data_IF_665345979913
#
_entry.id   IF_665345979913
#
_cell.length_a   1.000
_cell.length_b   1.000
_cell.length_c   1.000
_cell.angle_alpha   90.00
_cell.angle_beta   90.00
_cell.angle_gamma   90.00
#
_symmetry.space_group_name_H-M   'P 1'
#
loop_
_entity.id
_entity.type
_entity.pdbx_description
1 polymer ?
#
# COMPACT_ATOMS: atom_id res chain seq x y z
N UNK A 1 3.46 -29.75 -0.89
CA UNK A 1 2.30 -28.77 -1.27
C UNK A 1 2.65 -27.58 -1.39
N UNK A 2 2.73 -26.50 -1.88
CA UNK A 2 3.00 -25.28 -1.13
C UNK A 2 1.56 -24.98 -0.55
N UNK A 3 1.97 -24.40 0.75
CA UNK A 3 0.20 -23.47 0.96
C UNK A 3 0.88 -22.39 0.51
N UNK A 4 0.06 -21.41 -0.39
CA UNK A 4 -0.35 -20.64 -0.55
C UNK A 4 -1.00 -19.60 0.66
N UNK A 5 -0.01 -18.78 0.89
CA UNK A 5 -0.82 -18.07 2.06
C UNK A 5 -1.99 -17.31 1.58
N UNK A 6 -3.26 -17.33 1.96
CA UNK A 6 -4.24 -16.77 1.10
C UNK A 6 -4.58 -15.09 2.08
N UNK A 7 -3.98 -14.30 1.41
CA UNK A 7 -4.24 -13.36 1.44
C UNK A 7 -5.65 -12.79 1.59
N UNK A 8 -5.86 -12.05 3.08
CA UNK A 8 -8.11 -12.16 2.92
C UNK A 8 -7.38 -9.97 3.00
N UNK A 9 -7.64 -9.50 1.62
CA UNK A 9 -7.83 -8.20 1.67
C UNK A 9 -8.66 -7.48 2.90
N UNK A 10 -7.71 -6.27 3.32
CA UNK A 10 -8.11 -5.73 4.74
C UNK A 10 -8.08 -3.88 4.44
N UNK A 11 -8.94 -3.38 4.93
CA UNK A 11 -9.05 -1.69 4.92
C UNK A 11 -8.20 -0.82 5.66
N UNK A 12 -7.45 -0.11 5.28
CA UNK A 12 -6.82 0.75 6.07
C UNK A 12 -6.77 2.58 5.66
N UNK A 13 -7.39 3.31 6.43
CA UNK A 13 -7.15 5.01 6.52
C UNK A 13 -6.19 5.37 6.35
N UNK A 14 -5.18 5.71 5.39
CA UNK A 14 -3.94 6.53 5.36
C UNK A 14 -4.24 7.94 5.68
N UNK A 15 -2.85 8.91 6.02
CA UNK A 15 -3.17 10.37 6.34
C UNK A 15 -3.31 11.03 5.06
N UNK A 16 -4.00 12.15 4.94
CA UNK A 16 -3.60 13.16 4.16
C UNK A 16 -1.85 13.73 3.86
N UNK A 17 -1.35 13.95 2.54
CA UNK A 17 0.01 13.80 2.42
C UNK A 17 0.85 12.30 2.57
N UNK A 18 -0.04 11.75 2.24
CA UNK A 18 0.46 9.81 2.10
C UNK A 18 0.82 9.84 0.55
N UNK A 19 2.36 9.48 0.56
CA UNK A 19 2.32 9.02 -1.15
C UNK A 19 2.12 7.49 -1.34
N UNK A 20 1.66 7.42 -2.56
CA UNK A 20 1.14 6.04 -3.27
C UNK A 20 2.06 6.44 -4.37
N UNK A 21 2.88 5.31 -4.95
CA UNK A 21 3.70 4.53 -5.67
C UNK A 21 2.91 3.86 -6.98
N UNK A 22 3.34 4.44 -8.13
CA UNK A 22 3.05 3.15 -9.39
C UNK A 22 3.58 2.23 -9.75
N UNK A 23 4.90 1.73 -8.79
CA UNK A 23 5.90 0.89 -8.94
C UNK A 23 6.26 0.76 -7.55
N UNK A 24 6.32 -1.21 -7.13
CA UNK A 24 7.29 -1.20 -6.30
C UNK A 24 8.45 -0.48 -5.73
N UNK A 25 8.80 0.37 -6.37
CA UNK A 25 10.00 1.32 -6.06
C UNK A 25 10.00 2.50 -5.81
N UNK A 26 10.57 3.36 -5.57
CA UNK A 26 10.69 4.68 -5.14
C UNK A 26 10.44 5.35 -6.77
N UNK A 27 11.50 5.38 -7.62
CA UNK A 27 11.68 5.65 -8.80
C UNK A 27 10.00 6.30 -9.47
N UNK A 28 9.52 5.55 -9.11
CA UNK A 28 7.79 5.39 -10.28
C UNK A 28 7.32 6.41 -9.82
N UNK A 29 6.44 7.33 -10.86
CA UNK A 29 5.70 8.28 -10.84
C UNK A 29 4.82 7.79 -9.50
N UNK A 30 4.61 8.51 -8.80
CA UNK A 30 3.47 8.82 -7.52
C UNK A 30 2.27 9.60 -7.21
N UNK A 31 0.92 9.21 -6.80
CA UNK A 31 -0.63 9.93 -6.31
C UNK A 31 0.27 10.52 -4.47
N UNK A 32 0.02 11.40 -4.43
CA UNK A 32 -0.06 11.67 -2.79
C UNK A 32 -1.49 12.73 -2.80
N UNK A 33 -2.02 12.11 -1.50
CA UNK A 33 -3.48 12.32 -1.07
C UNK A 33 -3.61 13.40 -0.29
N UNK A 34 -4.89 13.77 -0.66
CA UNK A 34 -4.52 15.64 -0.25
C UNK A 34 -5.97 15.63 1.10
N UNK A 35 -6.58 14.43 1.00
CA UNK A 35 -7.57 14.08 2.36
C UNK A 35 -7.03 12.81 3.09
N UNK A 36 -6.95 12.47 4.39
CA UNK A 36 -7.64 10.71 5.35
C UNK A 36 -7.98 10.22 3.71
N UNK A 37 -7.36 8.74 3.36
CA UNK A 37 -8.12 8.08 2.18
C UNK A 37 -7.94 6.63 2.79
N UNK A 38 -9.30 5.92 2.31
CA UNK A 38 -9.09 5.07 2.86
C UNK A 38 -8.63 3.79 1.61
N UNK A 39 -7.76 2.82 1.63
CA UNK A 39 -6.99 2.47 1.02
C UNK A 39 -7.67 0.60 1.26
N UNK A 40 -7.46 -0.17 0.41
CA UNK A 40 -7.68 -1.70 0.28
C UNK A 40 -6.11 -2.07 0.21
N UNK A 41 -5.65 -2.99 0.79
CA UNK A 41 -4.42 -3.54 0.63
C UNK A 41 -4.77 -5.35 0.19
N UNK A 42 -4.21 -5.39 -1.19
CA UNK A 42 -4.70 -6.66 -1.91
C UNK A 42 -3.70 -7.63 -2.16
N UNK A 43 -2.67 -7.34 -0.86
CA UNK A 43 -1.71 -8.02 -1.37
C UNK A 43 -0.04 -8.18 -0.24
N UNK A 44 1.05 -8.98 -0.32
CA UNK A 44 2.05 -9.23 0.77
C UNK A 44 3.19 -7.62 0.53
N UNK A 45 3.66 -7.63 1.64
CA UNK A 45 4.83 -6.38 1.46
C UNK A 45 5.98 -6.89 0.84
N UNK A 46 6.08 -6.52 0.05
CA UNK A 46 7.37 -7.12 -1.06
C UNK A 46 8.20 -5.49 -1.21
N UNK A 47 9.51 -6.28 -0.90
CA UNK A 47 9.89 -4.41 -0.82
C UNK A 47 10.15 -3.43 -0.50
N UNK A 48 9.36 -3.42 0.75
CA UNK A 48 9.14 -2.56 1.54
C UNK A 48 7.69 -1.80 1.08
N UNK A 49 7.22 -2.36 0.17
CA UNK A 49 5.67 -1.60 -0.55
C UNK A 49 4.87 -2.93 0.19
N UNK A 50 3.50 -2.09 0.21
CA UNK A 50 2.20 -3.17 0.24
C UNK A 50 1.29 -2.52 -1.23
N UNK A 51 0.49 -3.65 -1.76
CA UNK A 51 0.21 -3.44 -2.89
C UNK A 51 -1.21 -3.35 -2.17
N UNK A 52 -1.71 -1.99 -3.02
CA UNK A 52 -3.00 -1.33 -2.29
C UNK A 52 -4.02 -0.67 -3.48
N UNK A 53 -5.56 -1.00 -3.41
CA UNK A 53 -6.24 0.14 -4.35
C UNK A 53 -6.89 1.28 -3.09
N UNK A 54 -7.36 2.37 -4.17
CA UNK A 54 -7.87 3.23 -3.69
C UNK A 54 -9.03 3.06 -3.37
N UNK A 55 -9.83 3.32 -2.10
CA UNK A 55 -11.80 3.35 -1.82
C UNK A 55 -11.87 4.18 -2.40
N UNK A 56 -13.22 4.11 -3.11
CA UNK A 56 -13.44 5.62 -3.50
C UNK A 56 -15.03 4.75 -2.93
N UNK A 57 -16.40 5.46 -2.01
CA UNK A 57 -16.96 5.30 -1.40
C UNK A 57 -16.79 3.53 -1.21
N UNK A 58 -15.99 3.16 -0.69
CA UNK A 58 -16.08 2.06 -0.22
C UNK A 58 -15.92 1.00 -1.98
N UNK A 59 -15.57 1.52 -3.32
CA UNK A 59 -15.27 0.45 -4.10
C UNK A 59 -13.98 0.27 -4.05
N UNK A 60 -13.13 -0.04 -4.38
CA UNK A 60 -12.01 -0.77 -5.02
C UNK A 60 -11.32 0.13 -6.74
N UNK A 61 -10.84 0.70 -6.35
CA UNK A 61 -10.68 1.67 -7.84
C UNK A 61 -9.84 0.64 -8.48
N UNK A 62 -9.82 0.80 -9.99
CA UNK A 62 -8.95 -0.07 -10.83
C UNK A 62 -7.33 0.09 -10.79
N UNK A 63 -6.85 0.48 -10.49
CA UNK A 63 -5.59 1.15 -10.08
C UNK A 63 -4.85 0.47 -9.10
N UNK A 64 -3.80 0.15 -9.27
CA UNK A 64 -2.89 -1.07 -8.52
C UNK A 64 -1.70 0.04 -8.38
N UNK A 65 -1.95 0.51 -6.77
CA UNK A 65 -0.81 1.46 -6.06
C UNK A 65 -0.15 0.76 -5.07
N UNK A 66 1.23 1.36 -4.52
CA UNK A 66 2.39 0.92 -3.91
C UNK A 66 2.10 1.54 -2.44
N UNK A 67 2.11 1.26 -1.27
CA UNK A 67 2.42 2.09 -0.10
C UNK A 67 3.45 1.71 0.81
N UNK A 68 4.73 2.71 0.43
CA UNK A 68 5.86 2.23 1.04
C UNK A 68 5.39 2.27 2.57
N UNK A 69 6.54 1.33 3.45
CA UNK A 69 6.41 1.15 4.74
C UNK A 69 8.16 2.06 5.40
N UNK A 70 7.72 2.83 6.58
CA UNK A 70 8.83 3.44 6.61
C UNK A 70 9.79 2.05 7.03
N UNK A 71 11.27 2.97 6.63
CA UNK A 71 12.61 1.45 7.29
C UNK A 71 12.16 1.37 8.27
N UNK A 72 12.94 0.02 8.31
CA UNK A 72 12.40 -0.49 9.91
C UNK A 72 13.62 0.01 10.58
N UNK A 73 13.53 0.63 11.73
CA UNK A 73 14.77 1.59 12.87
C UNK A 73 15.64 0.35 13.07
N UNK A 74 16.84 0.51 12.83
CA UNK A 74 17.69 -0.61 13.31
C UNK A 74 17.39 -0.71 14.56
N UNK A 75 17.81 -2.25 15.41
CA UNK A 75 17.67 -2.11 16.47
C UNK A 75 19.33 -2.26 17.16
N UNK A 76 18.84 -1.51 18.05
CA UNK A 76 20.33 -0.91 18.58
C UNK A 76 20.99 -2.27 19.38
N UNK A 77 21.75 -3.09 18.59
CA UNK A 77 22.83 -3.96 19.62
C UNK A 77 23.07 -3.27 20.74
#
# INVERSE_FOLDING_TARGET
MVKTEQIIPYQITVPAGTELNYGYHEDSDSVITNIPTDILVIGVLKNGALPVKLLQNGIPGEETLFFHQPEPKPQKT
#
